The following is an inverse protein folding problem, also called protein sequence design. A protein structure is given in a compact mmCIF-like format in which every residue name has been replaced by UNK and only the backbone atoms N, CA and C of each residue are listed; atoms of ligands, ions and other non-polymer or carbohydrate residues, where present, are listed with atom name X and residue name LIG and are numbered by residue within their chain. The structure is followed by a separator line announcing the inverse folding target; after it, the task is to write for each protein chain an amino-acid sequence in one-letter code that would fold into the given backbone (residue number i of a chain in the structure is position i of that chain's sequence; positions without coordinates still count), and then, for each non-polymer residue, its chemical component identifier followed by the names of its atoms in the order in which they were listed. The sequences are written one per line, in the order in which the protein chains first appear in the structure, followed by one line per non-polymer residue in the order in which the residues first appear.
data_IF_431258785014
#
_entry.id   IF_431258785014
#
_cell.length_a   1.000
_cell.length_b   1.000
_cell.length_c   1.000
_cell.angle_alpha   90.00
_cell.angle_beta   90.00
_cell.angle_gamma   90.00
#
_symmetry.space_group_name_H-M   'P 1'
#
loop_
_entity.id
_entity.type
_entity.pdbx_description
1 polymer ?
#
# COMPACT_ATOMS: atom_id res chain seq x y z
N UNK A 1 32.51 9.25 -6.49
CA UNK A 1 30.72 8.90 -6.51
C UNK A 1 31.25 7.49 -5.72
N UNK A 2 30.62 7.38 -4.49
CA UNK A 2 29.96 6.43 -3.60
C UNK A 2 29.67 5.59 -4.63
N UNK A 3 29.69 4.10 -4.68
CA UNK A 3 28.57 3.67 -5.16
C UNK A 3 27.32 2.59 -3.82
N UNK A 4 26.27 3.18 -3.91
CA UNK A 4 25.44 2.48 -3.32
C UNK A 4 24.93 1.25 -3.18
N UNK A 5 24.98 0.46 -1.92
CA UNK A 5 24.29 -0.80 -1.73
C UNK A 5 22.96 -0.79 -2.44
N UNK A 6 22.54 -1.49 -3.56
CA UNK A 6 21.22 -1.68 -3.67
C UNK A 6 20.38 -3.19 -3.19
N UNK A 7 19.61 -2.39 -2.61
CA UNK A 7 19.17 -4.10 -1.76
C UNK A 7 17.22 -3.76 -2.38
N UNK A 8 17.04 -4.76 -3.16
CA UNK A 8 15.92 -5.28 -3.59
C UNK A 8 15.08 -3.95 -4.26
N UNK A 9 15.98 -3.08 -5.28
CA UNK A 9 15.76 -1.68 -6.04
C UNK A 9 15.74 -0.67 -5.24
N UNK A 10 15.56 -0.69 -3.90
CA UNK A 10 16.02 0.56 -2.82
C UNK A 10 17.43 0.62 -2.89
N UNK A 11 18.11 1.60 -3.12
CA UNK A 11 19.67 2.01 -2.72
C UNK A 11 19.76 1.72 -1.05
N UNK A 12 19.70 0.56 -1.04
CA UNK A 12 19.36 0.58 0.87
C UNK A 12 21.45 1.02 1.16
N UNK A 13 21.01 1.92 0.98
CA UNK A 13 22.05 3.44 1.27
C UNK A 13 22.18 3.61 2.85
N UNK A 14 23.77 2.98 2.63
CA UNK A 14 24.57 4.37 3.28
C UNK A 14 23.85 5.44 3.50
N UNK A 15 22.84 5.72 2.74
CA UNK A 15 22.01 6.82 3.12
C UNK A 15 21.16 7.02 4.48
N UNK A 16 20.41 5.41 5.09
CA UNK A 16 19.80 5.32 5.86
C UNK A 16 20.71 5.26 7.50
N UNK A 17 21.87 4.43 6.92
CA UNK A 17 23.41 4.46 7.67
C UNK A 17 24.28 5.59 7.94
N UNK A 18 24.27 6.37 6.84
CA UNK A 18 25.13 7.67 6.79
C UNK A 18 24.11 8.98 7.33
N UNK A 19 22.70 9.30 7.23
CA UNK A 19 21.93 10.06 7.79
C UNK A 19 21.94 9.25 9.48
N UNK A 20 21.69 8.43 9.89
CA UNK A 20 22.05 8.32 11.35
C UNK A 20 23.37 7.91 11.74
N UNK A 21 24.62 8.05 11.29
CA UNK A 21 25.87 8.51 11.10
C UNK A 21 25.90 9.87 11.03
N UNK A 22 25.29 10.69 10.58
CA UNK A 22 25.83 12.50 11.02
C UNK A 22 24.91 13.06 12.22
N UNK A 23 23.66 12.18 12.14
CA UNK A 23 23.45 12.69 13.53
C UNK A 23 24.16 12.36 14.98
N UNK A 24 25.31 10.95 14.84
CA UNK A 24 25.91 10.66 16.17
C UNK A 24 27.33 10.90 15.69
N UNK A 25 27.90 11.91 14.92
CA UNK A 25 28.94 12.42 14.55
C UNK A 25 30.09 11.21 14.26
N UNK A 26 29.63 10.10 13.51
CA UNK A 26 30.60 8.96 13.10
C UNK A 26 31.52 8.99 12.23
N UNK A 27 32.43 7.62 12.30
CA UNK A 27 33.06 7.06 11.13
C UNK A 27 32.74 5.96 10.37
N UNK A 28 32.98 6.41 9.04
CA UNK A 28 32.68 5.22 7.83
C UNK A 28 34.58 5.24 7.54
N UNK A 29 34.07 3.80 7.33
CA UNK A 29 35.43 2.54 6.72
C UNK A 29 34.97 1.87 5.58
N UNK A 30 35.62 2.26 4.60
CA UNK A 30 34.89 1.67 3.55
C UNK A 30 36.38 0.32 2.61
N UNK A 31 35.95 -0.26 2.37
CA UNK A 31 37.13 -1.67 1.91
C UNK A 31 35.91 -2.15 0.45
N UNK A 32 36.52 -1.54 -0.25
CA UNK A 32 35.86 -1.86 -1.99
C UNK A 32 37.07 -2.35 -2.49
N UNK A 33 36.95 -3.95 -3.86
CA UNK A 33 37.55 -3.82 -4.60
C UNK A 33 35.86 -4.45 -6.01
N UNK A 34 36.48 -4.84 -6.90
CA UNK A 34 35.51 -4.45 -8.42
C UNK A 34 33.94 -5.53 -8.17
N UNK A 35 34.63 -6.56 -6.54
CA UNK A 35 33.30 -7.31 -7.10
C UNK A 35 32.90 -7.20 -5.37
N UNK A 36 33.62 -7.11 -4.75
CA UNK A 36 33.66 -7.55 -3.22
C UNK A 36 32.83 -5.45 -2.50
N UNK A 37 32.24 -5.64 -1.95
CA UNK A 37 32.08 -4.37 -1.20
C UNK A 37 31.89 -4.57 0.06
N UNK A 38 32.98 -4.10 1.02
CA UNK A 38 33.01 -3.97 2.49
C UNK A 38 32.83 -2.55 3.53
N UNK A 39 31.90 -2.72 3.95
CA UNK A 39 31.66 -1.21 4.66
C UNK A 39 31.71 -1.22 6.06
N UNK A 40 32.35 -0.67 7.26
CA UNK A 40 32.17 -1.16 8.45
C UNK A 40 32.09 0.59 9.29
N UNK A 41 30.77 0.75 9.36
CA UNK A 41 30.57 2.37 10.00
C UNK A 41 30.26 1.71 11.42
N UNK A 42 30.83 2.74 12.72
CA UNK A 42 30.67 3.01 13.50
C UNK A 42 29.69 3.91 14.19
N UNK A 43 28.88 3.98 14.93
CA UNK A 43 27.61 4.16 15.41
C UNK A 43 27.52 4.55 16.65
N UNK A 44 27.84 5.41 17.79
CA UNK A 44 27.92 5.25 19.37
C UNK A 44 28.49 3.95 19.88
N UNK A 45 27.81 2.84 20.57
CA UNK A 45 28.20 1.43 20.51
C UNK A 45 28.14 0.80 19.89
N UNK A 46 27.76 0.67 18.78
CA UNK A 46 27.62 -0.03 17.67
C UNK A 46 28.16 0.09 16.66
N UNK A 47 28.80 -1.63 15.92
CA UNK A 47 29.75 -1.48 14.65
C UNK A 47 28.35 -2.34 13.67
N UNK A 48 28.89 -1.55 12.48
CA UNK A 48 27.47 -2.21 11.49
C UNK A 48 28.97 -2.47 10.46
N UNK A 49 28.74 -3.92 9.37
CA UNK A 49 29.55 -4.45 8.53
C UNK A 49 28.70 -4.56 7.76
N UNK A 50 28.71 -4.24 6.34
CA UNK A 50 27.92 -4.29 5.44
C UNK A 50 29.08 -5.24 4.13
N UNK A 51 28.77 -6.40 4.04
CA UNK A 51 29.57 -7.61 3.67
C UNK A 51 28.47 -8.04 2.22
N UNK A 52 28.99 -7.26 1.50
CA UNK A 52 28.37 -7.68 0.08
C UNK A 52 29.12 -8.07 -1.16
N UNK A 53 28.24 -9.27 -1.93
CA UNK A 53 29.30 -9.69 -3.20
C UNK A 53 27.87 -9.24 -4.34
N UNK A 54 28.48 -8.50 -5.14
CA UNK A 54 27.79 -8.63 -6.47
C UNK A 54 27.88 -9.74 -7.68
N UNK A 55 27.03 -10.31 -7.75
CA UNK A 55 27.16 -11.66 -8.76
C UNK A 55 26.36 -11.51 -9.93
N UNK A 56 27.14 -10.51 -10.29
CA UNK A 56 26.02 -9.90 -12.05
C UNK A 56 25.22 -9.16 -12.22
N UNK A 57 24.93 -8.04 -11.55
CA UNK A 57 23.66 -7.22 -11.05
C UNK A 57 22.83 -8.01 -9.79
N UNK A 58 23.04 -9.16 -8.98
CA UNK A 58 21.82 -9.45 -7.98
C UNK A 58 23.37 -9.67 -7.14
N UNK A 59 22.89 -8.53 -6.06
CA UNK A 59 23.67 -8.35 -4.66
C UNK A 59 23.11 -9.23 -3.83
N UNK A 60 23.92 -10.39 -3.29
CA UNK A 60 24.43 -10.60 -2.12
C UNK A 60 24.94 -10.63 -0.94
N UNK A 61 24.83 -11.10 0.34
CA UNK A 61 25.45 -10.59 1.58
C UNK A 61 24.46 -10.54 2.90
N UNK A 62 25.65 -9.97 3.80
CA UNK A 62 24.93 -10.00 5.22
C UNK A 62 25.00 -8.18 6.04
N UNK A 63 24.42 -8.01 6.46
CA UNK A 63 24.47 -7.07 7.16
C UNK A 63 24.77 -7.21 8.58
N UNK A 64 25.99 -7.72 9.39
CA UNK A 64 26.38 -7.83 10.77
C UNK A 64 26.23 -6.81 11.74
N UNK A 65 25.85 -7.02 12.64
CA UNK A 65 25.58 -5.50 13.76
C UNK A 65 26.70 -6.60 14.93
N UNK A 66 27.26 -5.50 15.47
CA UNK A 66 28.01 -5.36 16.61
C UNK A 66 28.24 -4.74 17.42
N UNK A 67 28.00 -4.75 18.49
CA UNK A 67 27.59 -4.03 20.05
C UNK A 67 29.10 -3.88 20.73
N UNK A 68 29.63 -2.92 20.95
CA UNK A 68 30.32 -2.54 22.04
C UNK A 68 30.53 -3.06 23.83
N UNK A 69 31.28 -3.68 24.11
CA UNK A 69 31.10 -4.49 25.31
C UNK A 69 32.05 -3.51 26.51
N UNK A 70 31.67 -3.37 27.43
CA UNK A 70 32.54 -2.98 28.63
C UNK A 70 33.89 -3.00 28.61
N UNK A 71 34.69 -4.26 28.59
CA UNK A 71 35.42 -4.30 27.68
C UNK A 71 36.59 -3.37 26.88
N UNK A 72 35.77 -2.68 25.74
CA UNK A 72 35.87 -2.36 24.89
C UNK A 72 35.74 -3.04 23.63
N UNK A 73 35.74 -4.52 23.51
CA UNK A 73 35.90 -5.19 22.39
C UNK A 73 34.09 -4.98 21.53
N UNK A 74 33.97 -5.11 19.81
CA UNK A 74 32.90 -5.74 19.79
C UNK A 74 32.69 -7.04 19.46
N UNK A 75 31.54 -7.50 20.07
CA UNK A 75 30.87 -8.78 20.14
C UNK A 75 29.48 -8.51 18.98
N UNK A 76 29.64 -9.89 18.35
CA UNK A 76 28.44 -10.44 17.34
C UNK A 76 27.17 -10.41 17.71
N UNK A 77 25.88 -9.19 17.69
CA UNK A 77 24.82 -9.50 18.37
C UNK A 77 23.64 -9.58 17.14
N UNK A 78 23.76 -9.23 15.91
CA UNK A 78 22.63 -9.78 14.77
C UNK A 78 23.50 -10.26 13.32
N UNK A 79 22.64 -10.61 12.80
CA UNK A 79 22.86 -10.71 10.97
C UNK A 79 21.78 -10.68 10.78
N UNK A 80 21.71 -9.96 9.34
CA UNK A 80 20.73 -9.65 8.67
C UNK A 80 20.95 -9.87 7.37
N UNK A 81 20.03 -10.79 7.03
CA UNK A 81 20.28 -11.07 5.24
C UNK A 81 19.91 -9.62 4.63
N UNK A 82 20.59 -9.45 3.35
CA UNK A 82 20.30 -8.45 2.36
C UNK A 82 18.50 -8.07 1.83
N UNK A 83 18.40 -9.84 1.80
CA UNK A 83 16.67 -9.69 1.24
C UNK A 83 15.68 -9.12 2.72
N UNK A 84 16.38 -8.73 4.21
CA UNK A 84 15.86 -8.40 5.21
C UNK A 84 15.90 -7.13 5.30
N UNK A 85 15.63 -6.32 4.52
CA UNK A 85 16.32 -4.84 4.62
C UNK A 85 14.80 -4.42 5.64
N UNK A 86 13.55 -4.64 5.77
CA UNK A 86 12.70 -4.12 6.43
C UNK A 86 12.98 -5.03 8.04
N UNK A 87 13.44 -5.74 8.33
CA UNK A 87 13.66 -6.33 9.67
C UNK A 87 15.26 -5.36 10.35
N UNK A 88 16.05 -5.08 9.46
CA UNK A 88 17.11 -4.20 9.77
C UNK A 88 16.65 -2.54 10.32
N UNK A 89 15.60 -2.37 8.80
CA UNK A 89 15.03 -1.00 9.35
C UNK A 89 14.74 -0.31 10.70
N UNK A 90 13.55 -1.88 11.45
CA UNK A 90 13.12 -2.03 12.56
C UNK A 90 13.99 -2.15 13.70
N UNK A 91 14.90 -2.71 13.46
CA UNK A 91 16.35 -2.53 14.54
C UNK A 91 17.22 -0.88 14.87
N UNK A 92 17.28 -0.46 13.63
CA UNK A 92 17.77 0.72 13.93
C UNK A 92 16.60 1.81 14.18
N UNK A 93 15.38 1.82 14.15
CA UNK A 93 14.67 2.84 14.53
C UNK A 93 14.35 2.28 16.28
N UNK A 94 14.59 1.36 16.33
CA UNK A 94 14.36 0.56 17.60
C UNK A 94 15.43 0.85 18.53
N UNK A 95 16.40 0.84 17.74
CA UNK A 95 17.99 1.14 18.92
C UNK A 95 18.39 2.64 19.09
N UNK A 96 17.87 2.98 17.86
CA UNK A 96 18.54 4.51 17.76
C UNK A 96 16.98 5.50 17.72
N UNK A 97 15.82 4.97 18.59
CA UNK A 97 14.71 5.78 18.73
C UNK A 97 14.39 6.70 17.72
N UNK A 98 14.60 6.15 16.27
CA UNK A 98 14.07 7.57 15.08
C UNK A 98 13.22 7.00 14.54
N UNK A 99 12.55 7.46 13.75
CA UNK A 99 11.41 7.05 11.99
C UNK A 99 12.14 7.43 11.05
N UNK A 100 12.61 6.19 9.89
CA UNK A 100 12.68 6.00 9.16
C UNK A 100 11.45 6.68 7.81
N UNK A 101 11.99 7.41 7.01
CA UNK A 101 10.67 7.81 5.85
C UNK A 101 11.36 6.52 4.76
N UNK A 102 10.48 6.25 3.89
CA UNK A 102 10.33 5.43 2.32
C UNK A 102 11.60 5.45 1.76
N UNK A 103 12.48 6.20 1.79
CA UNK A 103 14.06 6.53 1.36
C UNK A 103 14.86 5.96 1.95
N UNK A 104 14.87 5.40 3.81
CA UNK A 104 15.67 5.20 4.71
C UNK A 104 16.13 6.49 5.10
N UNK A 105 15.77 7.91 4.76
CA UNK A 105 16.04 9.55 5.92
C UNK A 105 15.55 9.33 7.08
N UNK A 106 16.14 9.72 8.10
CA UNK A 106 15.22 9.64 9.19
C UNK A 106 14.63 11.35 9.26
N UNK A 107 13.18 11.00 9.74
CA UNK A 107 12.17 12.19 10.09
C UNK A 107 12.69 12.79 11.24
N UNK A 108 13.05 14.70 11.22
CA UNK A 108 13.12 15.28 12.31
C UNK A 108 11.80 14.91 13.32
N UNK A 109 12.29 15.70 14.41
CA UNK A 109 11.41 15.25 15.65
C UNK A 109 9.91 15.97 15.39
N UNK A 110 9.90 16.54 14.31
CA UNK A 110 8.75 17.48 14.34
C UNK A 110 7.68 16.58 13.11
N UNK A 111 8.72 16.01 12.18
CA UNK A 111 8.22 15.24 11.30
C UNK A 111 7.72 13.85 11.85
N UNK A 112 8.44 13.41 12.34
CA UNK A 112 8.02 12.21 13.36
C UNK A 112 6.13 12.06 14.32
N UNK A 113 6.17 13.64 14.75
CA UNK A 113 5.24 13.55 15.83
C UNK A 113 4.07 13.70 14.58
N UNK A 114 4.34 14.34 13.61
CA UNK A 114 3.01 14.75 12.75
C UNK A 114 2.78 13.10 11.74
N UNK A 115 3.82 12.37 11.48
CA UNK A 115 3.68 11.07 10.64
C UNK A 115 3.02 9.77 12.10
N UNK A 116 3.77 10.04 12.84
CA UNK A 116 2.78 9.70 14.43
C UNK A 116 1.12 9.69 14.35
N UNK A 117 0.53 10.65 13.94
CA UNK A 117 -0.25 10.71 14.07
C UNK A 117 -1.07 10.74 12.61
N UNK A 118 -0.42 10.81 11.65
CA UNK A 118 -1.39 10.32 10.41
C UNK A 118 -1.24 8.98 10.47
N UNK A 119 -0.04 8.22 11.02
CA UNK A 119 -0.11 6.77 11.41
C UNK A 119 -1.15 6.09 11.96
N UNK A 120 -1.45 6.87 12.68
CA UNK A 120 -2.37 6.25 14.07
C UNK A 120 -4.04 6.70 13.54
N UNK A 121 -4.87 7.57 12.64
CA UNK A 121 -5.66 8.03 11.97
C UNK A 121 -6.07 6.71 10.91
N UNK A 122 -4.74 6.81 10.31
CA UNK A 122 -5.05 5.51 8.72
C UNK A 122 -4.95 4.36 9.58
N UNK A 123 -4.09 3.88 10.72
CA UNK A 123 -4.56 2.26 11.09
C UNK A 123 -5.94 2.52 12.08
N UNK A 124 -6.80 3.49 12.29
CA UNK A 124 -8.09 3.34 12.77
C UNK A 124 -8.96 3.34 11.15
N UNK A 125 -8.61 3.21 10.29
CA UNK A 125 -9.05 3.40 9.27
C UNK A 125 -8.79 1.54 8.61
N UNK A 126 -7.76 1.19 9.08
CA UNK A 126 -7.39 -0.21 8.36
C UNK A 126 -6.24 -0.01 7.92
N UNK A 127 -5.54 0.53 7.63
CA UNK A 127 -4.00 0.84 6.75
C UNK A 127 -3.49 -0.23 7.70
N UNK A 128 -2.53 -1.03 7.06
CA UNK A 128 -1.33 -1.73 7.57
C UNK A 128 -0.41 -0.90 6.99
N UNK A 129 0.70 -1.15 8.19
CA UNK A 129 2.03 0.05 7.90
C UNK A 129 3.06 -1.34 8.23
N UNK A 130 3.86 -0.71 7.24
CA UNK A 130 5.03 -1.34 7.45
C UNK A 130 6.50 0.07 7.39
N UNK A 131 6.81 0.08 8.29
CA UNK A 131 8.08 1.12 8.52
C UNK A 131 7.08 2.78 8.11
N UNK A 132 7.70 2.95 7.21
CA UNK A 132 7.13 4.17 7.05
C UNK A 132 5.91 4.08 5.69
N UNK A 133 5.71 3.36 5.30
CA UNK A 133 4.57 2.70 4.58
C UNK A 133 3.12 2.25 4.85
N UNK A 134 1.51 2.89 4.48
CA UNK A 134 1.14 1.83 4.90
C UNK A 134 0.06 1.93 3.72
N UNK A 135 -0.57 0.73 3.74
CA UNK A 135 -1.61 0.18 2.89
C UNK A 135 -3.12 -0.29 3.26
N UNK A 136 -3.90 0.03 2.10
CA UNK A 136 -5.00 -0.21 2.56
C UNK A 136 -5.22 -0.90 1.46
N UNK A 137 -5.98 -2.13 1.46
CA UNK A 137 -6.52 -3.12 0.42
C UNK A 137 -7.85 -2.76 0.15
N UNK A 138 -8.55 -2.62 -1.20
CA UNK A 138 -9.42 -2.11 -1.21
C UNK A 138 -10.08 -3.73 -1.87
N UNK A 139 -10.01 -4.04 -2.82
CA UNK A 139 -10.48 -5.54 -3.51
C UNK A 139 -8.70 -6.02 -4.20
N UNK A 140 -9.00 -7.38 -4.20
CA UNK A 140 -7.71 -8.10 -5.02
C UNK A 140 -8.74 -8.94 -5.41
N UNK A 141 -9.50 -8.98 -6.60
CA UNK A 141 -10.39 -9.84 -7.45
C UNK A 141 -9.99 -9.82 -9.06
N UNK A 142 -10.02 -10.75 -9.47
CA UNK A 142 -9.88 -11.06 -11.00
C UNK A 142 -8.19 -10.63 -11.22
N UNK A 143 -7.41 -11.24 -10.68
CA UNK A 143 -5.63 -10.90 -10.45
C UNK A 143 -5.48 -8.90 -10.83
N UNK A 144 -6.13 -8.28 -10.51
CA UNK A 144 -6.39 -7.04 -10.04
C UNK A 144 -5.59 -6.37 -8.70
N UNK A 145 -5.15 -5.97 -8.43
CA UNK A 145 -5.18 -5.45 -7.12
C UNK A 145 -5.36 -3.94 -6.56
N UNK A 146 -6.20 -3.41 -5.83
CA UNK A 146 -6.79 -2.40 -5.77
C UNK A 146 -6.26 -1.61 -4.05
N UNK A 147 -5.76 -0.17 -4.56
CA UNK A 147 -4.66 -0.67 -2.57
C UNK A 147 -4.84 1.32 -2.90
N UNK A 148 -5.14 1.60 -1.89
CA UNK A 148 -4.14 3.17 -0.93
C UNK A 148 -3.46 2.97 0.05
N UNK A 149 -2.08 3.56 -0.85
CA UNK A 149 -1.22 3.62 0.37
C UNK A 149 -0.72 4.93 0.70
N UNK A 150 -0.04 4.74 1.69
CA UNK A 150 0.41 6.39 2.14
C UNK A 150 1.75 6.13 2.93
N UNK A 151 2.79 7.20 2.05
CA UNK A 151 3.98 7.01 2.40
C UNK A 151 4.61 8.48 3.28
N UNK A 152 5.23 8.41 4.26
CA UNK A 152 6.39 9.43 5.05
C UNK A 152 7.29 9.95 4.19
N UNK A 153 8.03 10.89 4.08
CA UNK A 153 8.75 11.33 2.82
C UNK A 153 9.48 12.42 3.69
N UNK A 154 10.42 12.14 4.30
CA UNK A 154 11.55 13.26 4.69
C UNK A 154 11.49 14.92 3.74
N UNK A 155 10.97 16.11 3.88
CA UNK A 155 11.10 17.03 3.49
C UNK A 155 9.94 17.28 2.18
N UNK A 156 8.83 16.01 2.18
CA UNK A 156 8.46 16.00 1.22
C UNK A 156 6.82 16.06 1.76
N UNK A 157 6.71 15.38 3.05
CA UNK A 157 5.31 14.94 4.01
C UNK A 157 5.36 14.15 4.12
N UNK A 158 3.39 13.65 3.45
CA UNK A 158 2.86 12.98 4.09
C UNK A 158 2.13 12.43 2.26
N UNK A 159 2.40 11.31 1.48
CA UNK A 159 2.09 10.98 0.30
C UNK A 159 0.85 10.05 0.46
N UNK A 160 -0.40 9.91 -0.28
CA UNK A 160 -1.59 9.41 -0.27
C UNK A 160 -1.40 8.91 -1.78
N UNK A 161 -1.87 7.63 -1.89
CA UNK A 161 -1.19 6.85 -3.64
C UNK A 161 -2.56 6.36 -3.67
N UNK A 162 -2.98 6.60 -5.07
CA UNK A 162 -4.39 5.64 -5.59
C UNK A 162 -2.96 4.25 -6.48
N UNK A 163 -3.81 3.24 -5.95
CA UNK A 163 -3.27 2.25 -7.12
C UNK A 163 -4.02 0.85 -7.67
N UNK A 164 -3.98 1.07 -9.01
CA UNK A 164 -4.66 0.33 -10.24
C UNK A 164 -4.24 -0.72 -10.68
N UNK A 165 -3.84 -2.29 -10.40
CA UNK A 165 -3.03 -3.20 -11.19
C UNK A 165 -1.60 -2.55 -10.95
N UNK A 166 -1.29 -2.24 -9.69
CA UNK A 166 0.44 -1.96 -9.58
C UNK A 166 0.47 -0.54 -10.13
N UNK A 167 -0.64 0.17 -10.92
CA UNK A 167 -0.11 1.39 -11.47
C UNK A 167 -0.77 2.55 -10.70
N UNK A 168 0.11 3.70 -10.40
CA UNK A 168 -0.25 5.04 -9.57
C UNK A 168 -1.90 5.72 -10.27
N UNK A 169 -2.46 5.62 -9.76
CA UNK A 169 -3.85 6.74 -10.84
C UNK A 169 -4.07 7.98 -10.20
N UNK A 170 -3.83 7.89 -8.89
CA UNK A 170 -4.05 9.46 -8.28
C UNK A 170 -2.62 9.63 -7.43
N UNK A 171 -2.22 10.60 -6.76
CA UNK A 171 -1.51 10.93 -5.68
C UNK A 171 -1.63 12.24 -5.26
N UNK A 172 -1.78 12.75 -4.27
CA UNK A 172 -1.50 13.32 -3.20
C UNK A 172 -0.69 13.88 -2.35
N UNK A 173 0.10 14.85 -2.59
CA UNK A 173 1.27 14.91 -1.09
C UNK A 173 1.00 16.40 -0.26
N UNK A 174 1.06 15.98 0.74
CA UNK A 174 0.84 17.31 1.80
C UNK A 174 2.33 17.49 2.62
N UNK A 175 2.58 18.38 2.84
CA UNK A 175 3.77 18.98 3.33
C UNK A 175 4.11 18.71 5.10
N UNK A 176 4.24 18.10 5.75
CA UNK A 176 3.92 18.29 7.33
C UNK A 176 3.85 19.50 7.94
N UNK A 177 4.10 20.72 7.86
CA UNK A 177 3.90 21.80 8.54
C UNK A 177 2.73 22.15 8.16
N UNK A 178 1.99 21.43 7.01
CA UNK A 178 0.25 21.83 6.50
C UNK A 178 -0.41 20.77 7.20
N UNK A 179 -0.04 19.84 7.97
CA UNK A 179 -0.97 18.32 8.06
C UNK A 179 -2.33 18.82 8.99
N UNK A 180 -3.81 18.31 8.81
CA UNK A 180 -4.63 18.74 9.44
C UNK A 180 -4.98 17.16 9.35
N UNK A 181 -5.68 17.11 10.90
CA UNK A 181 -6.05 15.36 11.04
C UNK A 181 -7.41 15.46 10.59
N UNK A 182 -8.44 16.05 10.68
CA UNK A 182 -9.75 15.83 9.76
C UNK A 182 -9.16 16.41 7.93
N UNK A 183 -8.78 16.96 7.56
CA UNK A 183 -8.83 16.93 6.11
C UNK A 183 -7.92 15.55 5.76
N UNK A 184 -6.78 15.20 6.85
CA UNK A 184 -6.12 14.15 6.41
C UNK A 184 -7.05 12.68 6.43
N UNK A 185 -8.03 12.69 7.06
CA UNK A 185 -8.96 11.65 7.41
C UNK A 185 -9.95 11.97 6.37
N UNK A 186 -10.25 12.92 5.88
CA UNK A 186 -11.31 13.39 4.21
C UNK A 186 -11.10 12.77 3.06
N UNK A 187 -9.34 12.89 2.94
CA UNK A 187 -8.40 12.85 1.95
C UNK A 187 -8.43 11.16 1.97
N UNK A 188 -8.02 10.48 2.89
CA UNK A 188 -7.71 8.72 2.84
C UNK A 188 -8.79 8.31 2.63
N UNK A 189 -10.35 9.17 3.26
CA UNK A 189 -11.70 8.39 2.70
C UNK A 189 -12.09 8.28 1.34
N UNK A 190 -11.61 9.69 0.92
CA UNK A 190 -12.13 10.23 -0.87
C UNK A 190 -11.06 9.06 -1.57
N UNK A 191 -9.52 9.16 -1.45
CA UNK A 191 -9.02 8.01 -1.83
C UNK A 191 -9.67 6.67 -1.84
N UNK A 192 -9.92 6.31 -0.77
CA UNK A 192 -10.71 4.86 -0.87
C UNK A 192 -12.00 4.71 -1.46
N UNK A 193 -12.74 5.67 -1.60
CA UNK A 193 -13.33 6.02 -2.46
C UNK A 193 -13.80 5.91 -4.02
N UNK A 194 -12.50 6.72 -4.29
CA UNK A 194 -11.99 6.48 -5.75
C UNK A 194 -11.29 5.39 -6.45
N UNK A 195 -11.14 4.58 -5.36
CA UNK A 195 -10.36 2.97 -5.57
C UNK A 195 -11.17 2.26 -5.70
N UNK A 196 -12.18 2.12 -4.98
CA UNK A 196 -13.24 1.42 -4.58
C UNK A 196 -14.71 1.57 -5.92
N UNK A 197 -14.59 2.47 -6.34
CA UNK A 197 -15.46 3.16 -7.22
C UNK A 197 -14.79 2.68 -8.79
N UNK A 198 -13.47 2.54 -9.09
CA UNK A 198 -13.03 1.64 -10.22
C UNK A 198 -13.14 0.57 -10.21
N UNK A 199 -12.46 -0.49 -8.90
CA UNK A 199 -12.83 -1.69 -8.53
C UNK A 199 -14.13 -1.95 -8.97
N UNK A 200 -15.19 -1.14 -8.58
CA UNK A 200 -16.81 -1.26 -9.14
C UNK A 200 -17.07 -1.51 -10.64
N UNK A 201 -16.51 -0.40 -10.82
CA UNK A 201 -16.62 -0.03 -12.20
C UNK A 201 -15.99 -1.43 -13.17
N UNK A 202 -15.01 -2.14 -12.98
CA UNK A 202 -14.52 -3.48 -13.76
C UNK A 202 -15.00 -4.67 -13.16
N UNK A 203 -15.03 -4.79 -12.24
CA UNK A 203 -15.88 -5.77 -11.61
C UNK A 203 -17.43 -5.97 -12.77
N UNK A 204 -17.99 -4.53 -12.64
CA UNK A 204 -19.38 -4.90 -13.52
C UNK A 204 -18.89 -4.85 -15.09
N UNK A 205 -17.38 -4.16 -15.30
CA UNK A 205 -17.18 -4.53 -16.82
C UNK A 205 -17.19 -6.07 -17.08
N UNK A 206 -16.63 -6.79 -16.24
CA UNK A 206 -15.94 -8.19 -16.34
C UNK A 206 -17.14 -8.83 -16.34
N UNK A 207 -18.57 -8.64 -15.41
CA UNK A 207 -19.69 -9.21 -15.30
C UNK A 207 -20.93 -8.91 -17.16
N UNK A 208 -20.10 -7.78 -17.69
CA UNK A 208 -21.25 -7.46 -18.94
C UNK A 208 -20.08 -8.32 -20.01
N UNK A 209 -18.95 -8.70 -20.11
CA UNK A 209 -17.98 -9.13 -20.92
C UNK A 209 -17.99 -10.31 -20.70
N UNK A 210 -19.03 -11.33 -19.77
CA UNK A 210 -19.18 -12.64 -19.35
C UNK A 210 -20.79 -12.61 -20.03
N UNK A 211 -21.46 -11.66 -19.70
CA UNK A 211 -22.70 -11.78 -19.67
C UNK A 211 -23.59 -10.75 -21.17
N UNK A 212 -23.02 -10.91 -22.22
CA UNK A 212 -22.81 -10.22 -22.95
C UNK A 212 -24.70 -10.44 -23.69
N UNK A 213 -25.34 -11.39 -23.09
CA UNK A 213 -26.66 -11.74 -23.23
C UNK A 213 -28.08 -11.00 -22.19
N UNK A 214 -27.57 -10.37 -21.13
CA UNK A 214 -28.41 -9.99 -19.84
C UNK A 214 -28.36 -8.71 -19.97
N UNK A 215 -26.63 -7.83 -19.94
CA UNK A 215 -26.77 -6.40 -19.50
C UNK A 215 -26.81 -5.71 -21.29
N UNK A 216 -27.88 -4.41 -20.94
CA UNK A 216 -27.64 -4.33 -22.40
C UNK A 216 -26.53 -3.06 -22.24
N UNK A 217 -26.33 -1.72 -20.86
CA UNK A 217 -25.42 -0.86 -21.16
C UNK A 217 -25.29 -0.47 -19.80
N UNK A 218 -24.44 -0.04 -18.89
CA UNK A 218 -23.43 0.43 -17.88
C UNK A 218 -23.84 1.55 -17.65
N UNK A 219 -23.62 2.74 -17.27
CA UNK A 219 -24.04 4.07 -16.63
C UNK A 219 -23.85 4.61 -15.50
N UNK A 220 -22.80 5.73 -15.23
CA UNK A 220 -22.67 6.86 -13.91
C UNK A 220 -23.76 7.28 -13.67
N UNK A 221 -24.36 7.14 -12.78
CA UNK A 221 -25.56 8.55 -12.01
C UNK A 221 -24.44 9.47 -11.65
N UNK A 222 -25.45 10.77 -11.07
CA UNK A 222 -25.25 11.94 -10.78
C UNK A 222 -24.36 12.15 -9.40
N UNK A 223 -24.91 10.40 -7.98
CA UNK A 223 -24.64 10.15 -7.07
C UNK A 223 -23.77 9.13 -6.93
N UNK A 224 -22.75 8.93 -8.04
CA UNK A 224 -21.33 8.14 -7.52
C UNK A 224 -22.01 6.54 -7.83
N UNK A 225 -22.92 6.48 -8.36
CA UNK A 225 -23.62 4.98 -8.33
C UNK A 225 -23.36 4.72 -9.55
N UNK A 226 -22.99 3.45 -9.94
CA UNK A 226 -22.92 2.57 -11.45
C UNK A 226 -24.47 2.07 -11.28
N UNK A 227 -25.12 2.59 -12.17
CA UNK A 227 -26.07 2.13 -13.24
C UNK A 227 -26.21 0.66 -13.68
N UNK A 228 -26.41 -0.05 -13.88
CA UNK A 228 -26.83 -1.09 -14.76
C UNK A 228 -27.96 -1.90 -15.43
N UNK A 229 -28.24 -1.41 -16.85
CA UNK A 229 -29.53 -1.58 -17.50
C UNK A 229 -29.51 -3.17 -17.89
N UNK A 230 -30.88 -4.05 -18.17
CA UNK A 230 -30.82 -5.22 -18.74
C UNK A 230 -31.53 -4.80 -20.28
N UNK A 231 -31.13 -5.72 -20.95
CA UNK A 231 -31.77 -6.09 -22.01
C UNK A 231 -33.14 -6.55 -21.60
N UNK A 232 -33.82 -5.61 -22.55
CA UNK A 232 -35.59 -5.89 -22.73
C UNK A 232 -36.22 -5.90 -21.44
N UNK A 233 -35.57 -5.11 -20.77
CA UNK A 233 -36.19 -4.07 -19.51
C UNK A 233 -36.06 -3.10 -19.55
N UNK A 234 -37.33 -2.13 -19.02
CA UNK A 234 -37.11 -0.97 -18.85
C UNK A 234 -35.87 -0.46 -18.40
N UNK A 235 -35.67 0.98 -18.66
CA UNK A 235 -34.63 1.90 -17.88
C UNK A 235 -34.85 2.27 -16.08
N UNK A 236 -35.92 1.71 -15.65
CA UNK A 236 -36.76 1.63 -14.30
C UNK A 236 -36.25 0.47 -13.80
N UNK A 237 -35.87 -0.68 -14.84
CA UNK A 237 -35.65 -1.62 -13.82
C UNK A 237 -33.69 -1.96 -13.26
N UNK A 238 -33.34 -0.63 -13.61
CA UNK A 238 -31.69 -0.65 -13.39
C UNK A 238 -31.47 -1.34 -11.90
N UNK A 239 -30.69 -2.01 -11.76
CA UNK A 239 -29.53 -2.12 -10.50
C UNK A 239 -28.67 -0.77 -10.40
N UNK A 240 -28.72 -0.44 -9.33
CA UNK A 240 -27.71 0.65 -8.96
C UNK A 240 -26.81 -0.10 -7.84
N UNK A 241 -25.54 0.32 -8.18
CA UNK A 241 -24.32 -0.27 -7.49
C UNK A 241 -23.67 0.81 -7.01
N UNK A 242 -22.77 0.80 -5.84
CA UNK A 242 -22.28 2.24 -5.08
C UNK A 242 -21.26 1.67 -4.05
N UNK A 243 -19.86 2.37 -3.89
CA UNK A 243 -19.15 1.90 -2.83
C UNK A 243 -19.81 2.73 -1.51
N UNK A 244 -20.33 2.11 -0.24
CA UNK A 244 -20.57 2.86 1.06
C UNK A 244 -18.90 3.20 1.70
N UNK A 245 -18.27 4.49 1.68
CA UNK A 245 -17.26 4.28 2.25
C UNK A 245 -17.19 4.47 3.58
N UNK A 246 -18.30 4.92 4.46
CA UNK A 246 -18.04 4.72 5.84
C UNK A 246 -18.17 3.01 6.71
N UNK A 247 -18.84 2.13 5.53
CA UNK A 247 -19.39 0.94 5.93
C UNK A 247 -18.23 -0.33 5.21
N UNK A 248 -17.56 0.64 4.20
CA UNK A 248 -16.64 -0.26 3.51
C UNK A 248 -17.06 -1.39 3.03
N UNK A 249 -18.09 -1.26 2.49
CA UNK A 249 -19.58 -2.53 1.63
C UNK A 249 -19.91 -1.58 0.14
N UNK A 250 -19.93 -2.28 -0.48
CA UNK A 250 -21.06 -2.46 -1.61
C UNK A 250 -22.35 -2.43 -1.44
N UNK A 251 -23.26 -1.66 -1.83
CA UNK A 251 -24.74 -1.20 -1.84
C UNK A 251 -25.46 -1.44 -2.92
N UNK A 252 -25.61 -2.59 -2.99
CA UNK A 252 -26.83 -2.82 -4.51
C UNK A 252 -28.24 -2.11 -3.79
N UNK A 253 -28.75 -1.79 -5.18
CA UNK A 253 -30.10 -0.90 -4.96
C UNK A 253 -31.28 -1.56 -6.10
N UNK A 254 -31.98 -1.91 -6.25
CA UNK A 254 -33.20 -1.56 -7.31
C UNK A 254 -34.33 -0.37 -6.93
N UNK A 255 -34.73 0.04 -8.12
CA UNK A 255 -35.37 1.56 -8.26
C UNK A 255 -36.89 1.13 -7.24
N UNK A 256 -37.05 0.26 -6.92
CA UNK A 256 -37.85 0.18 -5.84
C UNK A 256 -37.87 0.83 -4.45
N UNK A 257 -36.22 0.36 -3.80
CA UNK A 257 -35.73 1.07 -2.55
C UNK A 257 -35.27 -0.43 -1.87
N UNK A 258 -35.52 -1.66 -2.82
CA UNK A 258 -35.27 -2.58 -2.00
C UNK A 258 -33.22 -2.48 -1.98
N UNK A 259 -32.81 -2.77 -1.42
CA UNK A 259 -31.09 -3.13 -1.25
C UNK A 259 -30.46 -4.22 -0.51
N UNK A 260 -29.18 -4.27 -1.24
CA UNK A 260 -28.32 -5.56 -0.44
C UNK A 260 -26.79 -5.02 -0.67
N UNK A 261 -26.48 -5.57 0.68
CA UNK A 261 -25.38 -5.00 1.25
C UNK A 261 -24.05 -6.79 1.41
N UNK A 262 -22.86 -5.96 0.41
CA UNK A 262 -21.84 -7.08 0.37
C UNK A 262 -20.37 -6.15 0.36
N UNK A 263 -19.38 -7.30 0.30
CA UNK A 263 -18.27 -7.17 -0.02
C UNK A 263 -17.65 -7.33 -1.50
N UNK A 264 -16.56 -7.02 -1.37
CA UNK A 264 -16.06 -7.19 -2.93
C UNK A 264 -15.63 -8.76 -3.02
N UNK A 265 -15.06 -9.71 -2.42
CA UNK A 265 -15.13 -10.88 -2.75
C UNK A 265 -16.59 -11.78 -2.40
N UNK A 266 -17.74 -11.52 -2.10
CA UNK A 266 -18.66 -11.60 -2.77
C UNK A 266 -19.82 -11.10 -3.04
N UNK A 267 -19.10 -9.98 -4.18
CA UNK A 267 -19.92 -8.81 -4.86
C UNK A 267 -20.71 -9.89 -6.16
N UNK A 268 -19.96 -10.60 -6.61
CA UNK A 268 -20.33 -11.46 -8.14
C UNK A 268 -21.76 -12.52 -7.92
N UNK A 269 -21.62 -13.13 -6.53
CA UNK A 269 -22.35 -14.04 -6.71
C UNK A 269 -23.81 -13.48 -5.47
N UNK A 270 -23.48 -12.59 -4.82
CA UNK A 270 -24.75 -11.87 -4.15
C UNK A 270 -25.50 -10.57 -4.80
N UNK A 271 -24.29 -9.86 -5.99
CA UNK A 271 -25.53 -9.11 -7.42
C UNK A 271 -26.05 -10.39 -8.33
N UNK A 272 -25.96 -11.66 -8.60
CA UNK A 272 -26.24 -12.70 -9.20
C UNK A 272 -28.08 -12.98 -8.52
N UNK A 273 -27.45 -13.66 -7.44
CA UNK A 273 -28.92 -13.73 -6.62
C UNK A 273 -29.47 -12.96 -6.20
N UNK A 274 -29.38 -11.46 -6.47
CA UNK A 274 -30.22 -9.85 -5.85
C UNK A 274 -30.76 -9.46 -7.43
N UNK A 275 -30.20 -9.86 -8.80
CA UNK A 275 -30.55 -9.62 -9.97
C UNK A 275 -31.76 -11.06 -9.87
N UNK A 276 -31.60 -12.44 -9.63
CA UNK A 276 -32.57 -13.42 -9.76
C UNK A 276 -34.03 -13.39 -9.38
N UNK A 277 -33.47 -12.59 -7.66
CA UNK A 277 -34.71 -12.04 -6.71
C UNK A 277 -35.13 -11.00 -7.76
N UNK A 278 -34.85 -10.02 -7.89
CA UNK A 278 -35.70 -8.87 -8.52
C UNK A 278 -36.28 -9.12 -10.45
N UNK A 279 -34.98 -9.63 -10.96
CA UNK A 279 -35.37 -9.41 -12.18
C UNK A 279 -36.15 -10.85 -13.05
N UNK A 280 -35.88 -11.67 -12.26
CA UNK A 280 -36.20 -13.58 -12.93
C UNK A 280 -34.70 -14.15 -13.29
N UNK A 281 -35.32 -15.70 -12.70
CA UNK A 281 -34.05 -16.47 -13.28
C UNK A 281 -33.54 -16.58 -14.74
N UNK A 282 -34.15 -16.14 -15.59
CA UNK A 282 -33.73 -16.18 -16.96
C UNK A 282 -32.52 -15.10 -17.33
N UNK A 283 -32.50 -14.02 -16.61
CA UNK A 283 -31.33 -13.08 -16.30
C UNK A 283 -29.90 -13.62 -16.32
N UNK A 284 -30.32 -14.69 -15.28
CA UNK A 284 -29.08 -14.89 -14.62
C UNK A 284 -28.60 -16.55 -14.97
N UNK A 285 -29.16 -17.24 -15.66
CA UNK A 285 -28.87 -18.80 -16.04
C UNK A 285 -27.48 -19.03 -16.34
N UNK A 286 -26.96 -17.60 -17.36
CA UNK A 286 -25.79 -17.92 -18.14
C UNK A 286 -24.78 -17.21 -17.11
N UNK A 287 -24.69 -16.84 -16.13
CA UNK A 287 -23.93 -16.10 -14.83
C UNK A 287 -23.66 -17.14 -13.88
N UNK A 288 -24.49 -18.49 -13.99
CA UNK A 288 -23.70 -19.47 -13.21
C UNK A 288 -22.93 -19.97 -13.45
N UNK A 289 -22.72 -20.38 -14.51
CA UNK A 289 -21.36 -21.33 -15.97
C UNK A 289 -20.32 -20.01 -15.61
N UNK A 290 -20.19 -18.95 -15.58
CA UNK A 290 -19.02 -18.35 -16.26
C UNK A 290 -18.08 -18.04 -14.38
N UNK A 291 -19.15 -18.33 -13.47
CA UNK A 291 -18.20 -18.47 -12.06
C UNK A 291 -17.76 -20.19 -11.57
N UNK A 292 -18.20 -21.06 -12.32
CA UNK A 292 -18.03 -22.35 -12.14
C UNK A 292 -16.06 -22.91 -13.04
N UNK A 293 -15.59 -22.49 -13.05
CA UNK A 293 -13.76 -22.19 -13.64
C UNK A 293 -13.00 -21.29 -12.87
#
# INVERSE_FOLDING_TARGET
MRKAINFNGRDFNAVMVETILDIYNTKVVTLTNDKYQKRVMFCKEYRFIFDVVDLGGVLMGDIKVQKKGSNGRYADMSVYDVDSAMTFERFLEKTFDVMLDTDGKVLTEEERKVAEKAKAIAKNMGFEFNGAEGEYLVSAENDCIYTVNVEFRHNDGIEISEFYDGLICSNLAEPFDCFDDSDFEADLKDAIGNVAASALSDMVSYLNDDCDECIEDTFDTNNEEIGIDFKGREKSDAILVSFDKEMKSIIMRDRSGDTMVTDFSNFVEEFTDFCREKLGEEYTENWAYANAY
#
